data_IF_132879660520
#
_entry.id   IF_132879660520
#
_cell.length_a   1.000
_cell.length_b   1.000
_cell.length_c   1.000
_cell.angle_alpha   90.00
_cell.angle_beta   90.00
_cell.angle_gamma   90.00
#
_symmetry.space_group_name_H-M   'P 1'
#
loop_
_entity.id
_entity.type
_entity.pdbx_description
1 polymer ?
#
# COMPACT_ATOMS: atom_id res chain seq x y z
N UNK A 1 16.56 -5.73 6.42
CA UNK A 1 15.32 -4.84 5.59
C UNK A 1 14.34 -6.14 5.56
N UNK A 2 13.31 -5.62 6.19
CA UNK A 2 11.83 -6.84 6.74
C UNK A 2 10.87 -6.80 5.45
N UNK A 3 10.80 -7.32 4.50
CA UNK A 3 9.57 -7.67 3.47
C UNK A 3 8.63 -7.72 4.23
N UNK A 4 7.34 -6.79 4.05
CA UNK A 4 6.17 -7.95 4.50
C UNK A 4 5.02 -8.34 3.24
N UNK A 5 5.17 -9.37 3.38
CA UNK A 5 4.82 -10.69 2.52
C UNK A 5 3.02 -10.76 3.58
N UNK A 6 1.92 -10.95 2.29
CA UNK A 6 0.70 -11.27 2.17
C UNK A 6 0.36 -13.04 2.40
N UNK A 7 -0.72 -13.61 2.92
CA UNK A 7 -0.57 -15.10 2.26
C UNK A 7 -1.23 -14.90 0.68
N UNK A 8 -1.63 -14.11 0.11
CA UNK A 8 -1.33 -14.43 -1.47
C UNK A 8 -0.38 -13.80 -2.34
N UNK A 9 0.82 -13.64 -1.60
CA UNK A 9 2.42 -13.33 -2.28
C UNK A 9 2.14 -12.50 -2.97
N UNK A 10 1.59 -11.39 -2.29
CA UNK A 10 1.51 -9.75 -2.76
C UNK A 10 2.71 -9.66 -1.74
N UNK A 11 4.15 -9.22 -2.34
CA UNK A 11 5.21 -8.47 -1.64
C UNK A 11 5.08 -7.25 -1.67
N UNK A 12 5.37 -6.72 -0.48
CA UNK A 12 5.67 -5.05 -0.58
C UNK A 12 7.01 -4.93 -0.22
N UNK A 13 7.68 -3.97 -0.85
CA UNK A 13 8.73 -3.47 -0.24
C UNK A 13 8.42 -2.07 0.76
N UNK A 14 7.36 -1.39 0.66
CA UNK A 14 6.72 -0.70 1.60
C UNK A 14 6.55 -1.19 2.57
N UNK A 15 7.17 0.34 3.77
CA UNK A 15 6.35 0.68 4.86
C UNK A 15 5.64 1.61 5.46
N UNK A 16 5.47 1.93 6.48
CA UNK A 16 5.32 2.87 7.06
C UNK A 16 6.59 3.78 6.83
N UNK A 17 5.91 5.35 7.40
CA UNK A 17 7.43 6.23 7.06
C UNK A 17 8.29 6.05 5.99
N UNK A 18 7.90 5.29 4.70
CA UNK A 18 8.31 5.63 3.34
C UNK A 18 7.93 6.76 3.06
N UNK A 19 8.48 7.28 1.78
CA UNK A 19 7.97 8.57 0.87
C UNK A 19 7.84 7.93 -0.20
N UNK A 20 6.84 7.98 -1.07
CA UNK A 20 6.03 7.45 -2.10
C UNK A 20 5.72 8.65 -3.20
N UNK A 21 4.91 8.04 -4.22
CA UNK A 21 4.93 8.40 -5.47
C UNK A 21 3.88 7.82 -6.15
N UNK A 22 2.40 8.43 -6.43
CA UNK A 22 1.49 7.85 -7.09
C UNK A 22 1.85 7.14 -8.80
N UNK A 23 2.24 5.81 -9.24
CA UNK A 23 2.09 5.81 -10.44
C UNK A 23 1.57 6.14 -11.81
N UNK A 24 0.62 6.54 -11.54
CA UNK A 24 -0.20 6.98 -12.38
C UNK A 24 -0.80 8.91 -12.70
N UNK A 25 -0.39 9.37 -11.24
CA UNK A 25 -0.16 10.29 -11.47
C UNK A 25 1.25 10.89 -10.96
N UNK A 26 2.31 11.40 -12.08
CA UNK A 26 3.69 12.22 -11.72
C UNK A 26 2.99 12.89 -10.57
N UNK A 27 3.72 13.13 -9.95
CA UNK A 27 4.59 14.43 -9.15
C UNK A 27 3.51 14.50 -7.53
N UNK A 28 2.67 13.44 -7.75
CA UNK A 28 1.71 12.89 -5.93
C UNK A 28 2.76 12.36 -5.67
N UNK A 29 3.27 13.11 -4.50
CA UNK A 29 4.10 12.58 -3.60
C UNK A 29 3.84 12.44 -2.17
N UNK A 30 3.91 11.62 -1.65
CA UNK A 30 3.10 11.36 -0.25
C UNK A 30 3.90 10.71 0.99
N UNK A 31 3.78 10.17 2.34
CA UNK A 31 4.05 9.63 3.19
C UNK A 31 3.10 8.87 3.51
N UNK A 32 3.69 6.87 3.60
CA UNK A 32 3.22 6.17 4.32
C UNK A 32 2.82 6.29 5.77
N UNK A 33 1.29 6.71 6.10
CA UNK A 33 1.05 6.52 7.41
C UNK A 33 0.75 5.17 8.44
N UNK A 34 0.19 4.04 7.57
CA UNK A 34 -0.30 2.87 7.58
C UNK A 34 -0.33 1.96 6.81
N UNK A 35 0.11 0.50 7.14
CA UNK A 35 -0.63 -0.83 6.06
C UNK A 35 -1.06 -1.21 7.25
N UNK A 36 -2.71 -2.40 6.27
CA UNK A 36 -3.57 -2.62 6.77
C UNK A 36 -3.43 -3.72 5.64
N UNK A 37 -3.84 -4.96 6.64
CA UNK A 37 -4.20 -6.27 6.15
C UNK A 37 -5.69 -6.11 5.97
N UNK A 38 -6.43 -6.37 4.50
CA UNK A 38 -7.86 -6.32 4.63
C UNK A 38 -8.23 -7.97 4.32
N UNK A 39 -9.00 -8.48 5.17
CA UNK A 39 -9.56 -10.39 4.51
C UNK A 39 -10.81 -10.06 3.35
N UNK A 40 -10.55 -10.29 2.38
CA UNK A 40 -11.43 -10.21 1.53
C UNK A 40 -12.31 -11.24 1.49
N UNK A 41 -13.18 -11.56 1.87
CA UNK A 41 -14.16 -12.94 2.41
C UNK A 41 -14.96 -12.84 1.04
N UNK A 42 -14.49 -13.83 0.23
CA UNK A 42 -16.05 -14.22 -0.74
C UNK A 42 -16.27 -15.71 -0.18
N UNK A 43 -17.48 -15.88 0.20
CA UNK A 43 -17.84 -17.49 0.38
C UNK A 43 -17.36 -18.41 0.06
N UNK A 44 -16.92 -19.34 0.21
CA UNK A 44 -16.11 -20.32 -0.07
C UNK A 44 -14.62 -21.16 -1.03
N UNK A 45 -13.73 -20.21 -1.03
CA UNK A 45 -12.79 -20.68 -1.46
C UNK A 45 -11.96 -19.12 -1.42
N UNK A 46 -10.99 -19.59 -0.81
CA UNK A 46 -9.60 -18.83 -0.12
C UNK A 46 -9.48 -18.01 0.30
N UNK A 47 -9.24 -17.29 1.13
CA UNK A 47 -8.80 -16.23 2.06
C UNK A 47 -8.05 -15.18 1.17
N UNK A 48 -8.32 -14.17 0.43
CA UNK A 48 -7.87 -13.37 -0.06
C UNK A 48 -7.70 -12.22 0.18
N UNK A 49 -5.88 -12.31 1.33
CA UNK A 49 -5.76 -10.78 1.79
C UNK A 49 -5.37 -9.84 0.80
N UNK A 50 -5.79 -8.65 0.56
CA UNK A 50 -5.07 -7.43 0.33
C UNK A 50 -4.45 -6.57 0.91
N UNK A 51 -3.51 -6.33 0.82
CA UNK A 51 -2.58 -5.17 1.24
C UNK A 51 -3.23 -3.63 1.02
N UNK A 52 -3.64 -2.90 1.69
CA UNK A 52 -4.13 -1.40 2.22
C UNK A 52 -3.11 -0.34 2.57
N UNK A 53 -2.62 0.26 1.64
CA UNK A 53 -2.06 1.13 2.33
C UNK A 53 -2.38 2.69 2.10
N UNK A 54 -2.36 3.47 3.31
CA UNK A 54 -2.91 4.48 3.78
C UNK A 54 -1.26 5.71 3.56
N UNK A 55 -1.90 6.59 2.98
CA UNK A 55 -0.74 7.42 2.22
C UNK A 55 -1.30 9.31 2.77
N UNK A 56 -0.38 9.44 3.31
CA UNK A 56 -0.60 11.09 3.67
C UNK A 56 -0.54 11.68 2.03
N UNK A 57 -0.69 12.89 1.70
CA UNK A 57 -0.22 13.63 0.70
C UNK A 57 0.77 14.97 1.34
N UNK A 58 1.47 15.58 0.20
CA UNK A 58 2.09 16.59 0.56
C UNK A 58 1.12 17.81 0.65
N UNK A 59 0.04 18.03 0.12
CA UNK A 59 -1.33 18.41 0.23
C UNK A 59 -2.17 18.43 1.51
N UNK A 60 -1.88 17.52 2.50
CA UNK A 60 -2.32 17.36 3.40
C UNK A 60 -3.41 16.45 3.32
N UNK A 61 -3.89 15.40 2.03
CA UNK A 61 -4.88 14.73 2.32
C UNK A 61 -4.45 13.29 2.68
N UNK A 62 -5.84 12.68 2.95
CA UNK A 62 -5.18 10.96 2.96
C UNK A 62 -5.94 10.20 1.69
N UNK A 63 -5.23 9.06 1.70
CA UNK A 63 -5.35 7.84 0.47
C UNK A 63 -5.70 6.94 1.21
N UNK A 64 -6.34 5.93 0.46
CA UNK A 64 -6.02 4.12 0.00
C UNK A 64 -5.52 3.76 -0.90
N UNK A 65 -4.00 3.10 -0.94
CA UNK A 65 -3.83 2.28 -2.94
C UNK A 65 -3.26 1.00 -1.42
N UNK A 66 -3.64 0.23 -3.08
CA UNK A 66 -3.04 -0.89 -3.23
C UNK A 66 -1.50 -1.09 -3.28
N UNK A 67 -0.33 -1.40 -2.79
CA UNK A 67 0.99 -1.63 -3.15
C UNK A 67 1.46 -1.27 -4.49
N UNK A 68 0.63 -2.08 -6.02
CA UNK A 68 0.94 -1.75 -7.33
C UNK A 68 0.74 -0.53 -7.57
N UNK A 69 -0.45 0.37 -6.63
CA UNK A 69 -0.69 1.56 -7.27
C UNK A 69 0.42 3.00 -6.76
N UNK A 70 1.72 2.37 -6.02
CA UNK A 70 2.68 3.26 -5.26
C UNK A 70 3.64 3.05 -5.81
N UNK A 71 4.61 3.89 -6.13
CA UNK A 71 5.97 3.78 -6.03
C UNK A 71 7.30 4.30 -4.81
N UNK A 72 8.04 3.69 -4.20
CA UNK A 72 8.84 4.25 -3.43
C UNK A 72 9.59 5.79 -3.87
N UNK A 73 9.62 6.58 -3.60
CA UNK A 73 10.28 7.57 -4.19
C UNK A 73 11.88 7.46 -3.49
N UNK A 74 12.65 7.51 -4.75
CA UNK A 74 13.89 7.36 -4.28
C UNK A 74 14.52 8.61 -3.55
#
# INVERSE_FOLDING_TARGET
>A
MTNSENANGQRTDLKEGDRVIQKEKPGCQGIIKMLREETVGSSGAVDNKAIMIKVLWDNGTYSYFSPDALSKAS
#
